data_IF_714552919087
#
_entry.id   IF_714552919087
#
_cell.length_a   1.000
_cell.length_b   1.000
_cell.length_c   1.000
_cell.angle_alpha   90.00
_cell.angle_beta   90.00
_cell.angle_gamma   90.00
#
_symmetry.space_group_name_H-M   'P 1'
#
loop_
_entity.id
_entity.type
_entity.pdbx_description
1 polymer ?
#
# COMPACT_ATOMS: atom_id res chain seq x y z
N UNK A 1 -72.48 44.54 -58.35
CA UNK A 1 -73.81 45.48 -59.00
C UNK A 1 -73.59 46.35 -58.64
N UNK A 2 -72.95 47.39 -59.03
CA UNK A 2 -72.68 48.83 -58.52
C UNK A 2 -71.16 48.90 -57.54
N UNK A 3 -70.49 49.71 -57.81
CA UNK A 3 -70.16 50.72 -58.88
C UNK A 3 -71.12 51.90 -58.59
N UNK A 4 -70.31 53.10 -57.88
CA UNK A 4 -68.57 53.97 -58.08
C UNK A 4 -69.21 55.27 -57.48
N UNK A 5 -68.11 55.80 -57.30
CA UNK A 5 -67.73 57.61 -57.52
C UNK A 5 -66.99 58.24 -56.17
N UNK A 6 -65.87 58.46 -56.62
CA UNK A 6 -64.87 59.49 -56.55
C UNK A 6 -65.20 61.16 -56.38
N UNK A 7 -64.71 61.74 -55.35
CA UNK A 7 -64.05 63.41 -55.94
C UNK A 7 -63.38 63.57 -55.18
N UNK A 8 -62.23 64.59 -55.74
CA UNK A 8 -60.52 64.82 -55.71
C UNK A 8 -60.66 65.66 -54.48
N UNK A 9 -59.17 65.81 -54.14
CA UNK A 9 -58.09 66.34 -53.60
C UNK A 9 -58.59 68.13 -53.14
N UNK A 10 -57.98 68.98 -52.90
CA UNK A 10 -56.22 69.24 -53.31
C UNK A 10 -55.68 69.25 -51.75
N UNK A 11 -54.57 69.43 -52.16
CA UNK A 11 -53.59 69.43 -51.49
C UNK A 11 -52.79 70.81 -50.59
N UNK A 12 -52.32 70.83 -49.70
CA UNK A 12 -52.22 71.97 -48.52
C UNK A 12 -50.45 71.63 -47.86
N UNK A 13 -49.97 72.22 -48.57
CA UNK A 13 -48.34 72.92 -47.97
C UNK A 13 -47.98 71.79 -46.87
N UNK A 14 -46.39 71.84 -47.22
CA UNK A 14 -45.36 71.70 -46.58
C UNK A 14 -45.53 72.48 -44.98
N UNK A 15 -45.06 71.94 -43.61
CA UNK A 15 -44.33 72.65 -42.85
C UNK A 15 -43.37 71.56 -41.95
N UNK A 16 -41.56 72.56 -41.78
CA UNK A 16 -40.84 71.66 -40.99
C UNK A 16 -40.99 71.41 -39.53
N UNK A 17 -39.95 70.52 -38.77
CA UNK A 17 -39.29 70.71 -37.71
C UNK A 17 -40.16 70.51 -36.70
N UNK A 18 -40.38 69.38 -35.98
CA UNK A 18 -40.48 69.29 -34.36
C UNK A 18 -39.49 69.11 -33.86
N UNK A 19 -38.87 70.09 -34.11
CA UNK A 19 -37.39 69.77 -33.05
C UNK A 19 -38.02 69.51 -31.37
N UNK A 20 -37.75 68.70 -30.71
CA UNK A 20 -38.12 68.04 -29.88
C UNK A 20 -36.95 68.85 -28.60
N UNK A 21 -36.63 69.78 -28.35
CA UNK A 21 -35.91 70.84 -27.46
C UNK A 21 -36.08 69.88 -26.01
N UNK A 22 -34.95 68.74 -25.87
CA UNK A 22 -34.27 68.45 -24.82
C UNK A 22 -33.36 69.55 -23.91
N UNK A 23 -33.64 70.10 -22.65
CA UNK A 23 -33.14 71.14 -22.35
C UNK A 23 -31.21 70.16 -22.38
N UNK A 24 -30.15 70.82 -22.69
CA UNK A 24 -28.87 70.61 -22.64
C UNK A 24 -28.69 69.99 -21.39
N UNK A 25 -29.14 70.91 -19.82
CA UNK A 25 -28.75 70.28 -18.92
C UNK A 25 -28.96 68.89 -18.67
N UNK A 26 -30.15 68.11 -19.11
CA UNK A 26 -30.37 66.83 -18.77
C UNK A 26 -29.76 65.89 -19.88
N UNK A 27 -29.59 66.26 -21.22
CA UNK A 27 -28.34 65.62 -21.50
C UNK A 27 -27.06 65.06 -21.18
N UNK A 28 -26.64 66.00 -20.30
CA UNK A 28 -25.09 65.48 -19.48
C UNK A 28 -25.56 64.75 -18.32
N UNK A 29 -26.71 64.47 -17.83
CA UNK A 29 -26.98 63.76 -16.63
C UNK A 29 -27.20 62.39 -17.15
N UNK A 30 -27.53 62.35 -18.30
CA UNK A 30 -28.35 60.92 -19.04
C UNK A 30 -26.84 60.61 -19.55
N UNK A 31 -25.76 61.12 -19.76
CA UNK A 31 -24.75 60.56 -20.60
C UNK A 31 -23.89 59.93 -19.37
N UNK A 32 -23.87 60.73 -18.09
CA UNK A 32 -23.05 60.44 -16.84
C UNK A 32 -23.36 59.36 -16.30
N UNK A 33 -25.04 58.97 -16.74
CA UNK A 33 -25.80 57.87 -15.38
C UNK A 33 -24.93 56.59 -16.31
N UNK A 34 -25.05 56.80 -18.02
CA UNK A 34 -25.24 55.81 -18.54
C UNK A 34 -23.50 55.39 -18.70
N UNK A 35 -23.01 56.41 -18.18
CA UNK A 35 -21.41 56.22 -18.64
C UNK A 35 -21.06 55.13 -16.88
N UNK A 36 -21.68 55.84 -15.77
CA UNK A 36 -21.87 54.92 -14.79
C UNK A 36 -22.30 53.20 -14.78
N UNK A 37 -23.56 53.06 -15.60
CA UNK A 37 -23.98 51.96 -15.79
C UNK A 37 -23.38 50.79 -16.28
N UNK A 38 -22.63 51.09 -17.60
CA UNK A 38 -21.62 50.63 -18.44
C UNK A 38 -20.05 50.51 -17.69
N UNK A 39 -19.95 51.87 -17.04
CA UNK A 39 -18.80 51.16 -15.95
C UNK A 39 -18.78 50.33 -14.66
N UNK A 40 -20.37 50.38 -14.45
CA UNK A 40 -20.48 49.23 -13.66
C UNK A 40 -20.44 47.53 -13.91
N UNK A 41 -21.50 47.60 -15.14
CA UNK A 41 -21.19 46.49 -15.69
C UNK A 41 -19.95 45.67 -16.28
N UNK A 42 -18.98 46.74 -16.69
CA UNK A 42 -17.51 46.25 -17.00
C UNK A 42 -16.55 45.97 -16.00
N UNK A 43 -17.07 46.65 -14.75
CA UNK A 43 -16.42 46.09 -13.69
C UNK A 43 -17.59 44.85 -12.73
N UNK A 44 -18.34 44.81 -12.84
CA UNK A 44 -18.72 43.57 -12.32
C UNK A 44 -18.63 42.26 -13.46
N UNK A 45 -18.43 42.05 -14.94
CA UNK A 45 -18.23 41.33 -15.66
C UNK A 45 -16.43 40.68 -15.68
N UNK A 46 -15.82 41.99 -15.12
CA UNK A 46 -14.30 41.84 -15.06
C UNK A 46 -14.20 41.43 -13.47
N UNK A 47 -14.87 41.30 -12.48
CA UNK A 47 -14.60 40.65 -10.87
C UNK A 47 -15.48 39.32 -11.31
N UNK A 48 -16.35 39.10 -12.10
CA UNK A 48 -16.75 37.72 -12.50
C UNK A 48 -15.96 36.94 -12.99
N UNK A 49 -15.21 37.57 -14.14
CA UNK A 49 -14.53 36.74 -15.10
C UNK A 49 -13.09 36.13 -14.06
N UNK A 50 -12.54 37.41 -12.94
CA UNK A 50 -11.82 37.39 -12.26
C UNK A 50 -11.93 35.98 -11.25
N UNK A 51 -12.87 36.35 -10.40
CA UNK A 51 -13.61 35.00 -9.49
C UNK A 51 -13.61 33.68 -10.44
N UNK A 52 -14.05 33.53 -11.59
CA UNK A 52 -13.97 31.93 -12.47
C UNK A 52 -12.21 32.01 -12.75
N UNK A 53 -11.44 32.57 -12.63
CA UNK A 53 -10.00 32.45 -13.05
C UNK A 53 -9.63 31.76 -11.58
N UNK A 54 -9.92 32.50 -10.62
CA UNK A 54 -9.38 31.64 -9.52
C UNK A 54 -9.88 30.58 -9.10
N UNK A 55 -11.00 30.41 -9.36
CA UNK A 55 -12.05 29.17 -8.68
C UNK A 55 -11.53 27.74 -10.26
N UNK A 56 -11.02 27.87 -11.17
CA UNK A 56 -10.27 27.05 -11.95
C UNK A 56 -9.37 26.16 -11.52
N UNK A 57 -9.65 25.03 -10.87
CA UNK A 57 -8.04 24.45 -10.31
C UNK A 57 -7.18 24.25 -11.73
N UNK A 58 -6.09 24.64 -11.48
CA UNK A 58 -4.78 24.65 -12.42
C UNK A 58 -5.35 23.55 -12.85
N UNK A 59 -5.49 23.14 -14.76
CA UNK A 59 -5.28 22.23 -15.45
C UNK A 59 -4.13 21.75 -15.51
N UNK A 60 -4.17 20.07 -14.66
CA UNK A 60 -2.95 19.61 -14.46
C UNK A 60 -2.60 19.82 -15.98
N UNK A 61 -1.56 19.94 -16.39
CA UNK A 61 -1.32 19.53 -17.76
C UNK A 61 -0.95 18.02 -18.50
N UNK A 62 -0.95 17.67 -19.60
CA UNK A 62 -1.00 16.29 -19.47
C UNK A 62 0.34 15.90 -19.32
N UNK A 63 1.52 16.25 -18.72
CA UNK A 63 2.68 15.72 -18.03
C UNK A 63 2.23 16.00 -16.38
N UNK A 64 1.72 16.88 -15.71
CA UNK A 64 1.20 16.63 -14.44
C UNK A 64 0.86 15.25 -14.26
N UNK A 65 -0.46 15.21 -14.86
CA UNK A 65 -1.07 13.75 -15.09
C UNK A 65 -0.19 12.86 -15.09
N UNK A 66 0.67 12.58 -16.05
CA UNK A 66 1.05 11.22 -16.02
C UNK A 66 2.19 11.53 -15.23
N UNK A 67 2.96 12.61 -14.60
CA UNK A 67 3.57 12.76 -13.07
C UNK A 67 3.13 11.83 -12.40
N UNK A 68 1.84 12.55 -11.96
CA UNK A 68 1.29 11.29 -11.02
C UNK A 68 0.74 10.16 -10.88
N UNK A 69 0.72 9.78 -12.24
CA UNK A 69 -0.27 8.35 -12.30
C UNK A 69 1.61 7.37 -12.63
N UNK A 70 2.55 8.06 -13.10
CA UNK A 70 3.96 7.27 -12.85
C UNK A 70 4.13 7.16 -11.13
N UNK A 71 3.57 8.47 -10.51
CA UNK A 71 3.97 8.23 -9.25
C UNK A 71 3.47 6.93 -8.51
N UNK A 72 2.56 7.45 -8.46
CA UNK A 72 1.10 5.77 -8.16
C UNK A 72 1.65 4.63 -8.59
N UNK A 73 2.25 4.46 -9.60
CA UNK A 73 2.13 3.07 -10.53
C UNK A 73 3.67 2.29 -9.23
N UNK A 74 4.69 3.36 -9.60
CA UNK A 74 5.96 3.51 -8.48
C UNK A 74 5.55 2.95 -6.74
N UNK A 75 4.83 3.62 -6.30
CA UNK A 75 4.56 3.57 -5.13
C UNK A 75 3.44 2.19 -4.90
N UNK A 76 2.79 1.56 -5.78
CA UNK A 76 1.81 0.22 -5.76
C UNK A 76 2.91 -0.42 -6.19
N UNK A 77 3.89 -0.76 -7.33
CA UNK A 77 5.24 -1.61 -7.29
C UNK A 77 6.15 -1.75 -6.43
N UNK A 78 6.50 -0.47 -5.29
CA UNK A 78 7.05 -0.74 -4.23
C UNK A 78 6.63 -1.68 -3.39
N UNK A 79 5.56 -1.33 -3.00
CA UNK A 79 4.20 -2.19 -1.99
C UNK A 79 4.45 -3.13 -2.43
N UNK A 80 4.01 -4.59 -3.63
CA UNK A 80 4.41 -4.82 -4.08
C UNK A 80 5.45 -5.77 -3.57
N UNK A 81 7.10 -5.44 -4.37
CA UNK A 81 8.01 -5.63 -3.75
C UNK A 81 8.12 -5.98 -2.30
N UNK A 82 7.76 -4.98 -1.74
CA UNK A 82 8.24 -4.90 -0.22
C UNK A 82 7.65 -6.18 0.59
N UNK A 83 6.11 -6.42 -0.02
CA UNK A 83 5.28 -7.18 0.56
C UNK A 83 5.35 -8.97 -0.41
N UNK A 84 6.23 -9.05 -1.58
CA UNK A 84 6.01 -10.58 -1.96
C UNK A 84 7.56 -10.34 -2.51
N UNK A 85 8.58 -9.78 -2.72
CA UNK A 85 9.58 -10.15 -3.48
C UNK A 85 10.87 -10.70 -2.86
N UNK A 86 11.30 -11.81 -3.17
CA UNK A 86 12.33 -12.43 -2.46
C UNK A 86 13.80 -12.45 -2.66
N UNK A 87 13.58 -11.60 -3.52
CA UNK A 87 15.22 -11.47 -4.48
C UNK A 87 16.26 -12.62 -4.63
N UNK A 88 15.55 -13.54 -4.66
CA UNK A 88 16.27 -14.86 -5.31
C UNK A 88 16.44 -15.66 -3.42
N UNK A 89 16.72 -15.25 -2.37
CA UNK A 89 16.83 -15.52 -1.17
C UNK A 89 16.24 -16.74 -0.99
N UNK A 90 15.35 -18.15 -1.76
CA UNK A 90 15.49 -18.84 -1.85
C UNK A 90 15.98 -20.12 -2.00
N UNK A 91 17.66 -19.64 -2.35
CA UNK A 91 18.88 -20.22 -2.97
C UNK A 91 19.34 -20.17 -1.21
N UNK A 92 19.37 -19.61 -0.47
CA UNK A 92 19.72 -19.82 1.34
C UNK A 92 18.09 -20.49 1.61
N UNK A 93 17.16 -20.47 2.03
CA UNK A 93 16.63 -21.01 2.96
C UNK A 93 15.92 -21.90 2.31
N UNK A 94 15.76 -22.31 0.80
CA UNK A 94 14.89 -23.48 0.05
C UNK A 94 16.05 -24.32 0.07
N UNK A 95 17.45 -23.84 -0.47
CA UNK A 95 17.79 -24.68 -1.37
C UNK A 95 19.45 -25.20 -0.15
N UNK A 96 19.91 -24.65 0.49
CA UNK A 96 20.78 -24.60 1.93
C UNK A 96 20.09 -25.10 3.11
N UNK A 97 18.89 -23.97 3.86
CA UNK A 97 18.63 -24.83 4.77
C UNK A 97 17.92 -25.42 5.16
N UNK A 98 16.98 -26.04 3.94
CA UNK A 98 15.64 -26.79 3.68
C UNK A 98 14.34 -26.62 4.25
N UNK A 99 14.27 -25.23 4.94
CA UNK A 99 13.23 -25.06 5.56
C UNK A 99 11.68 -25.39 5.24
N UNK A 100 11.59 -25.48 4.11
CA UNK A 100 10.44 -25.46 3.37
C UNK A 100 9.90 -27.06 3.86
N UNK A 101 10.79 -27.82 3.72
CA UNK A 101 10.73 -29.20 4.35
C UNK A 101 10.41 -29.31 5.64
N UNK A 102 10.76 -28.75 6.58
CA UNK A 102 10.49 -28.91 8.21
C UNK A 102 9.23 -27.88 8.52
N UNK A 103 8.67 -27.16 7.66
CA UNK A 103 7.46 -26.39 7.51
C UNK A 103 6.14 -27.18 6.85
N UNK A 104 6.88 -27.90 5.91
CA UNK A 104 5.81 -29.30 5.31
C UNK A 104 5.76 -30.51 6.06
N UNK A 105 6.45 -31.07 6.99
CA UNK A 105 6.49 -31.96 7.72
C UNK A 105 6.31 -33.32 7.06
N UNK A 106 6.63 -34.45 7.79
CA UNK A 106 6.92 -35.69 7.84
C UNK A 106 5.66 -36.28 6.53
N UNK A 107 4.01 -35.71 7.24
CA UNK A 107 2.96 -36.06 6.73
C UNK A 107 2.59 -35.49 5.18
N UNK A 108 3.43 -34.37 4.58
CA UNK A 108 3.64 -34.13 3.17
C UNK A 108 4.89 -34.29 2.77
N UNK A 109 5.52 -34.79 3.44
CA UNK A 109 7.36 -35.42 2.33
C UNK A 109 7.99 -34.57 2.90
N UNK A 110 8.30 -34.13 3.93
CA UNK A 110 9.12 -32.91 4.62
C UNK A 110 9.93 -33.73 5.99
N UNK A 111 10.28 -32.85 6.97
CA UNK A 111 11.23 -33.15 7.90
C UNK A 111 10.37 -32.78 9.40
N UNK A 112 10.25 -33.67 10.25
CA UNK A 112 9.68 -33.54 11.67
C UNK A 112 8.25 -33.02 11.37
N UNK A 113 7.55 -32.58 12.67
CA UNK A 113 5.91 -32.43 12.85
C UNK A 113 5.05 -31.80 11.67
N UNK A 114 6.24 -30.75 10.74
CA UNK A 114 5.47 -29.42 10.46
C UNK A 114 5.60 -28.25 10.91
N UNK A 115 4.90 -27.33 10.85
CA UNK A 115 4.68 -26.04 11.32
C UNK A 115 3.03 -26.24 10.94
N UNK A 116 2.23 -25.37 12.10
CA UNK A 116 1.25 -25.14 12.67
C UNK A 116 0.59 -23.85 12.32
N UNK A 117 -0.40 -23.47 12.22
CA UNK A 117 -0.68 -21.76 12.73
C UNK A 117 -0.59 -21.40 14.09
N UNK A 118 -0.35 -22.58 14.85
CA UNK A 118 -0.79 -21.95 16.02
C UNK A 118 1.22 -22.18 17.12
N UNK A 119 2.01 -23.08 16.00
CA UNK A 119 3.29 -22.87 16.43
C UNK A 119 4.08 -21.56 15.51
N UNK A 120 3.50 -21.24 14.49
CA UNK A 120 3.91 -20.37 13.41
C UNK A 120 3.53 -19.07 14.01
N UNK A 121 2.23 -19.04 14.66
CA UNK A 121 1.96 -17.39 15.49
C UNK A 121 2.83 -17.07 16.72
N UNK A 122 3.07 -18.07 17.51
CA UNK A 122 3.91 -18.36 18.65
C UNK A 122 5.17 -18.08 18.60
N UNK A 123 5.99 -18.21 17.50
CA UNK A 123 7.37 -17.72 16.96
C UNK A 123 7.00 -16.25 16.63
N UNK A 124 5.75 -15.79 16.24
CA UNK A 124 5.72 -14.28 15.78
C UNK A 124 5.71 -14.28 14.44
N UNK A 125 5.27 -14.93 13.88
CA UNK A 125 5.19 -15.19 12.46
C UNK A 125 3.14 -14.59 12.22
N UNK A 126 2.90 -13.49 11.43
CA UNK A 126 1.73 -12.74 11.38
C UNK A 126 0.81 -12.99 10.18
N UNK A 127 -0.38 -13.01 10.25
CA UNK A 127 -1.21 -13.46 8.99
C UNK A 127 -2.19 -12.26 8.90
N UNK A 128 -2.33 -12.16 8.12
CA UNK A 128 -2.76 -11.11 7.11
C UNK A 128 -4.38 -11.38 6.92
N UNK A 129 -5.73 -10.76 7.84
CA UNK A 129 -6.66 -11.72 7.06
C UNK A 129 -7.53 -10.63 6.40
N UNK A 130 -6.95 -9.95 5.49
CA UNK A 130 -7.19 -9.35 4.42
C UNK A 130 -7.35 -10.05 3.08
N UNK A 131 -6.01 -11.28 2.85
CA UNK A 131 -5.81 -11.87 2.54
C UNK A 131 -6.41 -13.20 2.58
N UNK A 132 -7.21 -13.24 3.67
CA UNK A 132 -8.33 -14.44 3.63
C UNK A 132 -9.66 -14.70 2.57
N UNK A 133 -10.13 -15.49 2.31
CA UNK A 133 -11.46 -15.62 2.17
C UNK A 133 -12.39 -15.41 3.01
N UNK A 134 -13.21 -14.70 3.14
CA UNK A 134 -14.69 -14.49 4.00
C UNK A 134 -15.17 -16.24 4.43
N UNK A 135 -15.23 -17.12 3.67
CA UNK A 135 -15.53 -18.44 4.18
C UNK A 135 -14.51 -18.84 5.49
N UNK A 136 -13.42 -19.08 5.03
CA UNK A 136 -12.62 -19.16 5.79
C UNK A 136 -12.17 -18.07 7.15
N UNK A 137 -12.48 -17.11 7.07
CA UNK A 137 -12.53 -16.20 8.18
C UNK A 137 -13.77 -16.56 9.26
N UNK A 138 -14.97 -17.27 8.38
CA UNK A 138 -16.22 -17.74 9.36
C UNK A 138 -15.88 -18.82 9.91
N UNK A 139 -14.96 -20.11 9.55
CA UNK A 139 -14.49 -21.09 9.81
C UNK A 139 -13.87 -21.28 10.93
N UNK A 140 -12.55 -20.06 11.19
CA UNK A 140 -11.52 -19.93 12.28
C UNK A 140 -12.66 -19.40 13.06
N UNK A 141 -13.87 -18.50 12.85
CA UNK A 141 -14.57 -17.95 14.23
C UNK A 141 -15.53 -18.52 14.89
N UNK A 142 -15.41 -19.92 14.03
CA UNK A 142 -16.47 -20.97 14.48
C UNK A 142 -15.43 -22.14 14.95
N UNK A 143 -14.29 -22.09 15.05
CA UNK A 143 -13.59 -23.04 15.60
C UNK A 143 -13.16 -24.11 14.66
N UNK A 144 -13.95 -24.06 13.28
CA UNK A 144 -13.85 -25.40 12.41
C UNK A 144 -12.24 -25.62 11.65
N UNK A 145 -11.58 -24.53 11.60
CA UNK A 145 -10.34 -25.02 10.79
C UNK A 145 -9.28 -25.35 11.87
N UNK A 146 -8.53 -26.72 12.10
CA UNK A 146 -7.67 -27.28 12.57
C UNK A 146 -6.35 -26.00 12.84
N UNK A 147 -5.98 -25.36 13.67
CA UNK A 147 -4.97 -24.67 13.82
C UNK A 147 -3.61 -25.71 14.65
N UNK A 148 -3.88 -26.44 14.67
CA UNK A 148 -2.72 -27.65 15.01
C UNK A 148 -2.26 -28.19 13.90
N UNK A 149 -2.95 -28.15 12.54
CA UNK A 149 -2.48 -29.00 11.51
C UNK A 149 -1.61 -28.09 10.90
N UNK A 150 -0.67 -28.92 10.00
CA UNK A 150 0.47 -27.99 9.04
C UNK A 150 0.11 -28.25 7.73
N UNK A 151 -0.83 -28.58 7.42
CA UNK A 151 -1.77 -28.52 6.48
C UNK A 151 -2.26 -27.01 6.57
N UNK A 152 -2.65 -26.81 7.51
CA UNK A 152 -3.24 -25.23 7.78
C UNK A 152 -2.61 -24.00 7.34
N UNK A 153 -1.24 -24.16 7.42
CA UNK A 153 -0.13 -23.45 7.12
C UNK A 153 0.00 -23.40 5.83
N UNK A 154 0.54 -24.64 5.37
CA UNK A 154 0.80 -24.59 3.97
C UNK A 154 -0.36 -23.62 3.02
N UNK A 155 -1.79 -24.00 3.40
CA UNK A 155 -3.07 -22.88 2.61
C UNK A 155 -2.86 -21.80 2.83
N UNK A 156 -2.45 -21.70 4.14
CA UNK A 156 -2.01 -19.90 4.28
C UNK A 156 -0.85 -18.99 3.51
N UNK A 157 -0.24 -20.13 3.48
CA UNK A 157 1.24 -20.06 2.45
C UNK A 157 0.83 -19.62 1.09
N UNK A 158 -0.23 -20.59 0.58
CA UNK A 158 -0.81 -20.89 -1.05
C UNK A 158 -1.40 -19.57 -0.90
N UNK A 159 -2.38 -18.51 0.10
CA UNK A 159 -3.20 -17.62 -0.27
C UNK A 159 -1.68 -16.23 0.46
N UNK A 160 -0.47 -16.67 0.04
CA UNK A 160 0.06 -15.35 0.79
C UNK A 160 -0.48 -14.46 1.98
N UNK A 161 -0.65 -15.56 3.21
CA UNK A 161 -1.41 -14.45 4.17
C UNK A 161 -0.33 -14.48 5.04
N UNK A 162 0.53 -15.32 4.81
CA UNK A 162 1.72 -15.18 6.04
C UNK A 162 2.57 -14.51 5.70
N UNK A 163 2.62 -13.10 6.35
CA UNK A 163 3.70 -11.71 6.05
C UNK A 163 5.11 -12.15 6.10
N UNK A 164 5.56 -11.70 4.80
CA UNK A 164 6.27 -11.96 4.23
C UNK A 164 7.23 -13.27 3.99
N UNK A 165 6.29 -14.47 4.01
CA UNK A 165 6.37 -15.29 3.81
C UNK A 165 6.20 -15.75 2.14
N UNK A 166 6.84 -16.45 1.20
CA UNK A 166 6.51 -16.73 -0.08
C UNK A 166 6.83 -18.04 -0.23
N UNK A 167 5.84 -18.65 -0.51
CA UNK A 167 6.14 -20.51 -0.84
C UNK A 167 5.26 -20.21 -2.52
N UNK A 168 6.42 -21.59 -3.07
CA UNK A 168 5.92 -22.30 -4.16
C UNK A 168 5.44 -23.79 -4.11
N UNK A 169 4.93 -24.09 -4.90
CA UNK A 169 3.94 -25.71 -4.83
C UNK A 169 4.14 -26.59 -5.91
N UNK A 170 4.45 -27.46 -5.73
CA UNK A 170 4.55 -28.36 -6.72
C UNK A 170 2.90 -28.99 -7.33
N UNK A 171 2.84 -29.58 -8.26
CA UNK A 171 1.28 -30.13 -8.79
C UNK A 171 0.67 -30.72 -7.98
N UNK A 172 1.37 -31.44 -6.88
CA UNK A 172 0.68 -32.72 -6.06
C UNK A 172 0.04 -31.72 -4.80
N UNK A 173 1.02 -30.23 -4.73
CA UNK A 173 0.74 -29.73 -3.58
C UNK A 173 1.88 -29.48 -2.35
N UNK A 174 2.92 -30.25 -2.64
CA UNK A 174 4.10 -29.94 -1.82
C UNK A 174 4.59 -28.59 -2.01
N UNK A 175 4.66 -28.47 -0.53
CA UNK A 175 6.12 -26.94 -0.71
C UNK A 175 6.93 -27.38 -1.92
N UNK A 176 7.46 -26.91 -2.36
CA UNK A 176 8.64 -26.86 -3.94
C UNK A 176 9.62 -25.96 -2.90
N UNK A 177 9.57 -24.52 -3.07
CA UNK A 177 10.56 -23.61 -2.02
C UNK A 177 9.57 -22.48 -1.34
N UNK A 178 10.81 -21.80 -0.47
CA UNK A 178 10.26 -21.15 0.65
C UNK A 178 11.67 -20.09 -0.07
N UNK A 179 10.98 -18.19 0.22
CA UNK A 179 11.59 -17.02 0.05
C UNK A 179 10.82 -16.02 1.05
N UNK A 180 11.75 -15.18 1.32
CA UNK A 180 11.60 -14.18 2.34
C UNK A 180 11.42 -12.64 2.49
N UNK A 181 10.12 -11.95 2.17
CA UNK A 181 10.22 -10.51 1.66
C UNK A 181 10.97 -9.27 3.16
N UNK A 182 10.58 -8.59 2.47
CA UNK A 182 10.69 -7.32 2.97
C UNK A 182 9.94 -7.29 4.34
N UNK A 183 8.63 -7.89 4.71
CA UNK A 183 7.07 -7.23 5.11
C UNK A 183 7.63 -8.71 6.33
N UNK A 184 8.57 -9.94 5.93
CA UNK A 184 8.92 -10.74 7.19
C UNK A 184 8.98 -9.95 8.91
N UNK A 185 10.12 -9.25 8.56
CA UNK A 185 10.28 -8.80 9.60
C UNK A 185 10.01 -7.32 9.51
N UNK A 186 9.47 -6.23 8.25
CA UNK A 186 8.95 -5.16 9.05
C UNK A 186 7.28 -5.12 8.51
N UNK A 187 6.65 -6.01 8.83
CA UNK A 187 5.04 -5.41 9.27
C UNK A 187 4.75 -6.55 9.96
N UNK A 188 3.60 -5.70 10.60
CA UNK A 188 2.92 -6.55 11.62
C UNK A 188 1.44 -6.64 11.08
N UNK A 189 0.84 -6.93 12.53
CA UNK A 189 -1.18 -6.67 12.13
C UNK A 189 -1.23 -6.11 13.27
N UNK A 190 -2.75 -5.33 12.79
CA UNK A 190 -3.68 -4.68 14.15
C UNK A 190 -4.33 -5.64 15.11
N UNK A 191 -3.85 -6.80 14.73
CA UNK A 191 -4.40 -7.70 15.87
C UNK A 191 -6.38 -7.77 16.01
N UNK A 192 -6.89 -7.03 14.75
CA UNK A 192 -8.11 -6.75 14.95
C UNK A 192 -9.10 -8.69 14.89
N UNK A 193 -8.38 -9.39 14.29
CA UNK A 193 -8.97 -10.81 14.22
C UNK A 193 -8.75 -11.50 15.72
N UNK A 194 -7.44 -11.84 15.71
CA UNK A 194 -6.73 -12.31 17.21
C UNK A 194 -5.51 -12.67 17.46
N UNK A 195 -4.53 -12.11 17.81
CA UNK A 195 -3.48 -12.17 18.48
C UNK A 195 -2.20 -12.34 17.42
N UNK A 196 -2.24 -11.78 16.72
CA UNK A 196 -1.07 -12.25 15.26
C UNK A 196 -1.68 -12.33 14.23
N UNK A 197 -3.05 -12.01 14.44
CA UNK A 197 -3.90 -11.70 12.91
C UNK A 197 -4.92 -10.70 12.72
N UNK A 198 -4.95 -10.41 11.88
CA UNK A 198 -5.46 -8.60 11.26
C UNK A 198 -5.13 -8.34 10.18
N UNK A 199 -5.60 -6.60 9.80
CA UNK A 199 -5.23 -6.00 8.96
C UNK A 199 -3.94 -5.37 9.01
N UNK A 200 -2.74 -5.73 7.90
CA UNK A 200 -1.87 -5.68 7.35
C UNK A 200 -0.89 -3.93 7.88
N UNK A 201 -0.16 -4.25 8.42
CA UNK A 201 0.49 -2.58 8.56
C UNK A 201 1.77 -2.99 8.39
N UNK A 202 2.19 -2.08 6.59
CA UNK A 202 3.58 -2.39 6.01
C UNK A 202 4.55 -1.41 6.96
N UNK A 203 5.61 -1.53 6.84
CA UNK A 203 6.70 -0.60 7.43
C UNK A 203 6.89 -1.13 8.72
N UNK A 204 5.94 -1.52 9.96
CA UNK A 204 5.53 -1.37 11.67
C UNK A 204 7.01 -2.58 11.45
N UNK A 205 7.89 -2.40 12.76
CA UNK A 205 8.79 -3.88 12.95
C UNK A 205 8.50 -4.57 13.55
N UNK A 206 8.05 -6.07 12.95
CA UNK A 206 7.22 -7.37 13.83
C UNK A 206 8.59 -7.49 14.95
N UNK A 207 8.19 -6.99 15.94
CA UNK A 207 8.80 -6.87 17.85
C UNK A 207 8.40 -8.76 18.22
N UNK A 208 7.47 -9.31 17.62
CA UNK A 208 7.11 -10.47 18.55
C UNK A 208 8.19 -11.72 17.45
N UNK A 209 8.37 -11.35 16.17
CA UNK A 209 9.34 -12.39 15.47
C UNK A 209 10.70 -13.14 15.93
N UNK A 210 10.32 -14.38 16.08
CA UNK A 210 11.73 -14.91 16.58
C UNK A 210 12.49 -16.04 15.36
N UNK A 211 13.34 -14.46 14.77
CA UNK A 211 14.18 -14.81 13.58
C UNK A 211 14.93 -16.27 14.05
N UNK A 212 15.66 -16.85 14.96
CA UNK A 212 16.91 -17.43 15.72
C UNK A 212 15.85 -18.92 15.68
N UNK A 213 14.76 -18.74 16.50
CA UNK A 213 14.03 -19.93 16.80
C UNK A 213 13.56 -20.49 15.44
N UNK A 214 13.03 -19.57 14.17
CA UNK A 214 12.70 -19.88 12.71
C UNK A 214 13.99 -20.97 12.17
N UNK A 215 14.56 -20.26 11.77
CA UNK A 215 16.39 -20.68 11.39
C UNK A 215 15.98 -22.34 12.27
N UNK A 216 16.37 -22.04 13.67
CA UNK A 216 16.50 -23.19 14.09
C UNK A 216 16.02 -24.70 14.21
N UNK A 217 14.59 -24.76 12.96
CA UNK A 217 13.78 -25.14 12.69
C UNK A 217 14.89 -26.44 11.48
N UNK A 218 15.42 -25.46 10.96
CA UNK A 218 16.08 -25.63 9.45
C UNK A 218 16.38 -27.26 9.63
N UNK A 219 16.17 -28.08 8.81
CA UNK A 219 16.91 -29.42 8.20
C UNK A 219 18.48 -29.73 8.36
N UNK A 220 19.06 -28.84 7.79
CA UNK A 220 20.32 -28.90 7.39
C UNK A 220 20.91 -27.45 8.06
N UNK A 221 22.06 -26.93 8.84
CA UNK A 221 22.19 -26.09 9.56
C UNK A 221 23.76 -26.04 9.02
N UNK A 222 24.43 -26.83 7.84
CA UNK A 222 25.74 -27.25 7.29
C UNK A 222 26.56 -25.73 7.07
N UNK A 223 25.68 -24.55 6.01
CA UNK A 223 26.20 -23.57 6.08
C UNK A 223 26.63 -22.83 6.91
N UNK A 224 25.93 -22.94 8.45
CA UNK A 224 26.66 -22.15 9.46
C UNK A 224 27.49 -22.37 10.42
N UNK A 225 27.41 -24.12 10.02
CA UNK A 225 28.42 -24.58 11.13
C UNK A 225 29.51 -24.74 10.36
N UNK A 226 29.69 -24.54 8.89
CA UNK A 226 30.52 -24.50 8.21
C UNK A 226 31.21 -22.99 8.01
N UNK A 227 30.55 -22.26 8.51
CA UNK A 227 30.88 -20.62 8.22
C UNK A 227 31.45 -20.60 9.82
N UNK A 228 31.03 -20.67 10.67
CA UNK A 228 31.11 -20.11 12.45
C UNK A 228 32.49 -21.60 12.68
N UNK A 229 32.73 -22.57 11.98
CA UNK A 229 33.87 -23.72 12.44
C UNK A 229 33.31 -24.31 13.86
N UNK A 230 31.69 -24.33 14.23
CA UNK A 230 31.38 -24.71 15.46
C UNK A 230 30.13 -25.85 15.15
N UNK A 231 30.27 -26.98 15.58
CA UNK A 231 28.93 -27.73 16.14
C UNK A 231 27.36 -26.92 15.86
N UNK A 232 26.43 -27.75 15.56
CA UNK A 232 25.21 -28.03 15.33
C UNK A 232 24.69 -27.08 16.83
N UNK A 233 25.32 -28.17 17.54
CA UNK A 233 24.50 -27.39 19.04
C UNK A 233 25.00 -26.10 19.38
N UNK A 234 26.14 -25.16 19.14
CA UNK A 234 26.92 -23.88 19.08
C UNK A 234 25.87 -23.24 18.44
N UNK A 235 25.29 -23.50 16.95
CA UNK A 235 24.83 -22.78 15.94
C UNK A 235 23.25 -22.58 17.06
N UNK A 236 22.76 -23.54 16.83
CA UNK A 236 21.48 -23.48 17.92
C UNK A 236 21.38 -22.49 19.06
N UNK A 237 22.32 -22.75 20.09
CA UNK A 237 22.56 -21.70 21.32
C UNK A 237 22.77 -20.18 20.74
N UNK A 238 23.67 -20.27 19.84
CA UNK A 238 23.38 -18.61 18.92
C UNK A 238 22.40 -18.19 18.92
N UNK A 239 21.42 -18.82 18.23
CA UNK A 239 20.31 -18.50 17.44
C UNK A 239 19.29 -18.28 18.61
N UNK A 240 19.33 -18.78 19.37
CA UNK A 240 18.47 -19.07 20.93
C UNK A 240 18.74 -18.01 21.51
N UNK A 241 19.98 -17.43 21.49
CA UNK A 241 20.27 -16.14 21.98
C UNK A 241 19.71 -14.76 21.61
N UNK A 242 19.22 -14.93 20.61
CA UNK A 242 18.85 -13.95 19.62
C UNK A 242 17.17 -13.01 20.84
N UNK A 243 16.16 -14.11 20.75
CA UNK A 243 15.22 -13.65 21.00
C UNK A 243 14.33 -13.01 19.93
N UNK A 244 12.75 -12.46 20.77
CA UNK A 244 11.76 -12.17 19.66
C UNK A 244 12.41 -10.60 19.23
N UNK A 245 12.02 -10.18 18.19
CA UNK A 245 12.03 -8.82 17.98
C UNK A 245 13.55 -8.34 17.50
N UNK A 246 14.53 -9.53 17.16
CA UNK A 246 15.85 -9.78 17.15
C UNK A 246 16.44 -10.28 16.07
N UNK A 247 17.29 -9.48 15.02
CA UNK A 247 17.81 -10.61 14.48
C UNK A 247 19.67 -10.37 14.25
N UNK A 248 20.68 -10.71 14.03
CA UNK A 248 21.55 -10.98 13.79
C UNK A 248 22.66 -10.62 12.15
N UNK A 249 22.26 -9.50 11.60
CA UNK A 249 22.57 -9.59 10.57
C UNK A 249 23.92 -9.36 10.08
N UNK A 250 25.11 -9.62 11.37
CA UNK A 250 26.23 -9.53 10.64
C UNK A 250 26.99 -11.09 11.05
N UNK A 251 26.11 -11.75 12.02
CA UNK A 251 27.04 -13.44 12.39
C UNK A 251 27.51 -13.50 10.71
N UNK A 252 27.14 -13.70 9.65
CA UNK A 252 27.82 -13.94 8.58
C UNK A 252 28.55 -13.72 7.74
N UNK A 253 29.13 -12.48 8.35
CA UNK A 253 30.04 -11.73 7.85
C UNK A 253 31.07 -12.00 9.13
N UNK A 254 31.07 -11.83 10.29
CA UNK A 254 32.14 -11.54 11.07
C UNK A 254 32.24 -12.75 11.98
N UNK A 255 31.25 -13.53 11.96
CA UNK A 255 31.37 -14.92 13.02
C UNK A 255 31.16 -14.40 14.57
N UNK A 256 30.68 -12.82 15.08
CA UNK A 256 30.40 -12.77 16.36
C UNK A 256 29.18 -12.60 16.66
N UNK A 257 29.00 -13.63 17.55
CA UNK A 257 27.80 -13.84 17.87
C UNK A 257 27.54 -12.88 19.42
N UNK A 258 28.59 -13.10 20.11
CA UNK A 258 28.38 -12.13 21.11
C UNK A 258 29.01 -10.90 21.45
N UNK A 259 28.98 -9.98 21.99
CA UNK A 259 29.53 -8.73 22.46
C UNK A 259 30.56 -9.13 23.52
N UNK A 260 31.46 -8.22 23.80
CA UNK A 260 32.89 -8.38 24.67
C UNK A 260 31.93 -8.28 26.44
N UNK A 261 30.84 -7.61 26.32
CA UNK A 261 30.00 -7.72 27.34
C UNK A 261 29.23 -9.27 27.63
N UNK A 262 29.35 -10.23 26.98
CA UNK A 262 28.56 -11.58 26.82
C UNK A 262 27.16 -11.70 26.10
N UNK A 263 26.54 -10.16 25.78
CA UNK A 263 25.52 -10.29 25.33
C UNK A 263 25.27 -10.38 23.95
N UNK A 264 24.29 -10.93 23.54
CA UNK A 264 24.12 -11.31 22.05
C UNK A 264 24.37 -10.24 21.36
N UNK A 265 25.06 -10.16 20.26
CA UNK A 265 25.48 -9.47 19.30
C UNK A 265 23.96 -9.32 18.45
N UNK A 266 23.09 -9.87 18.24
CA UNK A 266 21.51 -9.52 17.74
C UNK A 266 20.69 -8.35 17.60
N UNK A 267 20.87 -7.54 17.08
CA UNK A 267 20.17 -5.94 17.05
C UNK A 267 18.47 -6.30 17.10
N UNK A 268 17.44 -5.23 17.29
CA UNK A 268 16.17 -5.00 17.75
C UNK A 268 16.06 -4.71 16.07
N UNK A 269 14.70 -5.39 15.10
CA UNK A 269 14.44 -5.87 13.94
C UNK A 269 13.78 -3.39 13.47
N UNK A 270 14.68 -3.19 13.31
CA UNK A 270 14.19 -1.31 12.87
C UNK A 270 12.52 -1.15 12.30
N UNK A 271 12.33 -0.10 12.49
CA UNK A 271 11.33 0.49 11.97
C UNK A 271 11.78 0.49 10.64
N UNK A 272 10.43 0.08 9.40
CA UNK A 272 10.74 0.69 8.39
C UNK A 272 9.77 2.11 7.82
N UNK A 273 8.72 2.06 9.11
CA UNK A 273 7.53 2.64 9.12
C UNK A 273 8.50 4.53 9.56
N UNK A 274 8.11 5.72 9.18
CA UNK A 274 8.28 6.75 9.27
C UNK A 274 9.42 7.39 9.26
N UNK A 275 10.39 6.19 8.56
CA UNK A 275 11.66 6.96 7.92
C UNK A 275 11.85 7.03 6.67
N UNK A 276 12.29 8.17 6.42
CA UNK A 276 11.91 8.51 4.57
C UNK A 276 13.36 7.76 3.96
N UNK A 277 12.61 6.79 3.61
CA UNK A 277 12.74 5.62 2.43
C UNK A 277 13.79 6.73 1.55
#
# INVERSE_FOLDING_TARGET
MHEDRRKANPLAKNDVSLLVRFPLANLGKIIALLILVVGGLIYAAEHSRAQQRAAMPPRANGFDTRISNNAQQMLEEGRRIFRYDTFGDEAYWTDKLKLHHAIEGSKFGGVGPGVSPKAALAIGLKVDMDALPEALIKQIKQGKVNLDDPATTLSLMKLNAILGVKGTFNSDGSLKAMGLSCAFCHSTVDDAFAPGIGHRLDGWPNRDLNVGAIVSLAPDLSVLTNLLQVDEAAVKKVLASWGPGKFDAQLNLDGKAFRPDGKPAATLIPPAFGMAG
#
